data_IF_893812766083
#
_entry.id   IF_893812766083
#
_cell.length_a   1.000
_cell.length_b   1.000
_cell.length_c   1.000
_cell.angle_alpha   90.00
_cell.angle_beta   90.00
_cell.angle_gamma   90.00
#
_symmetry.space_group_name_H-M   'P 1'
#
loop_
_entity.id
_entity.type
_entity.pdbx_description
1 polymer ?
#
# COMPACT_ATOMS: atom_id res chain seq x y z
N UNK A 1 8.25 32.15 -3.43
CA UNK A 1 8.63 30.35 -3.74
C UNK A 1 10.04 29.40 -2.96
N UNK A 2 11.03 29.46 -2.60
CA UNK A 2 11.61 28.94 -1.59
C UNK A 2 11.35 28.33 0.05
N UNK A 3 10.06 29.20 0.57
CA UNK A 3 9.61 28.72 1.50
C UNK A 3 8.36 27.43 1.81
N UNK A 4 7.90 27.71 0.20
CA UNK A 4 6.83 26.52 0.37
C UNK A 4 7.41 25.06 0.00
N UNK A 5 8.27 25.38 -0.72
CA UNK A 5 9.68 23.78 -1.48
C UNK A 5 9.86 23.26 -0.02
N UNK A 6 10.57 24.29 0.92
CA UNK A 6 11.22 24.01 2.84
C UNK A 6 9.87 22.96 3.60
N UNK A 7 8.27 23.30 3.07
CA UNK A 7 7.27 22.72 4.13
C UNK A 7 7.68 20.90 3.67
N UNK A 8 7.51 19.99 4.92
CA UNK A 8 7.20 18.74 4.66
C UNK A 8 6.07 17.98 3.88
N UNK A 9 4.99 18.83 4.05
CA UNK A 9 4.03 18.09 3.35
C UNK A 9 4.63 18.43 2.08
N UNK A 10 4.64 19.02 1.70
CA UNK A 10 5.71 19.22 -0.02
C UNK A 10 6.54 17.96 -0.14
N UNK A 11 7.57 18.44 0.16
CA UNK A 11 8.16 17.33 -0.05
C UNK A 11 7.86 16.11 0.43
N UNK A 12 6.98 15.46 0.75
CA UNK A 12 6.34 14.12 1.41
C UNK A 12 5.41 14.15 0.06
N UNK A 13 4.64 15.04 -0.58
CA UNK A 13 3.96 15.10 -1.61
C UNK A 13 4.60 14.26 -2.98
N UNK A 14 5.89 15.54 -2.91
CA UNK A 14 7.17 15.00 -4.28
C UNK A 14 7.65 13.85 -4.24
N UNK A 15 8.19 13.20 -2.79
CA UNK A 15 8.66 11.53 -2.94
C UNK A 15 7.64 10.82 -3.11
N UNK A 16 6.12 11.16 -2.45
CA UNK A 16 4.88 9.88 -2.79
C UNK A 16 4.97 10.14 -4.65
N UNK A 17 4.69 11.54 -5.17
CA UNK A 17 3.96 11.86 -6.16
C UNK A 17 5.61 10.67 -7.61
N UNK A 18 6.69 11.23 -6.83
CA UNK A 18 7.90 10.34 -8.04
C UNK A 18 8.01 8.85 -7.63
N UNK A 19 7.92 8.46 -6.36
CA UNK A 19 7.53 7.06 -6.36
C UNK A 19 6.20 6.57 -7.14
N UNK A 20 5.47 7.34 -7.16
CA UNK A 20 3.90 7.29 -7.81
C UNK A 20 4.44 6.66 -9.41
N UNK A 21 4.87 7.66 -10.12
CA UNK A 21 5.64 7.86 -11.47
C UNK A 21 6.78 7.08 -12.07
N UNK A 22 7.44 6.66 -10.52
CA UNK A 22 8.41 5.60 -10.79
C UNK A 22 7.88 4.33 -10.50
N UNK A 23 7.22 4.08 -9.88
CA UNK A 23 6.40 2.86 -10.11
C UNK A 23 5.50 2.30 -11.04
N UNK A 24 4.40 3.20 -11.79
CA UNK A 24 3.76 3.62 -12.81
C UNK A 24 4.37 3.39 -14.41
N UNK A 25 6.02 4.00 -14.82
CA UNK A 25 6.70 3.77 -15.55
C UNK A 25 7.19 2.42 -15.48
N UNK A 26 7.93 2.04 -14.34
CA UNK A 26 8.37 0.40 -13.88
C UNK A 26 7.66 -0.53 -14.81
N UNK A 27 6.29 -0.46 -14.24
CA UNK A 27 4.70 -1.10 -14.86
C UNK A 27 4.91 -0.96 -16.42
N UNK A 28 4.69 -0.07 -16.89
CA UNK A 28 4.22 0.44 -18.51
C UNK A 28 5.81 -0.13 -18.96
N UNK A 29 6.85 0.05 -18.52
CA UNK A 29 8.02 -0.71 -19.55
C UNK A 29 8.41 -1.76 -19.28
N UNK A 30 7.48 -2.33 -18.51
CA UNK A 30 7.87 -4.07 -18.53
C UNK A 30 6.89 -4.64 -18.70
N UNK A 31 5.53 -4.02 -18.92
CA UNK A 31 4.54 -4.53 -19.53
C UNK A 31 4.80 -4.53 -21.25
N UNK A 32 5.88 -3.54 -21.92
CA UNK A 32 6.07 -3.27 -22.93
C UNK A 32 6.72 -4.57 -23.48
N UNK A 33 7.86 -4.81 -22.76
CA UNK A 33 9.05 -5.72 -23.23
C UNK A 33 8.53 -7.32 -22.73
N UNK A 34 8.38 -7.59 -21.64
CA UNK A 34 7.74 -8.91 -20.86
C UNK A 34 6.85 -9.51 -22.03
N UNK A 35 6.58 -10.62 -22.03
CA UNK A 35 5.76 -11.36 -22.87
C UNK A 35 4.72 -11.39 -21.60
N UNK A 36 3.61 -11.51 -22.05
CA UNK A 36 2.30 -11.03 -21.25
C UNK A 36 1.95 -12.17 -20.24
N UNK A 37 2.33 -13.46 -20.37
CA UNK A 37 3.00 -14.27 -19.08
C UNK A 37 3.51 -14.16 -18.07
N UNK A 38 5.00 -13.41 -18.69
CA UNK A 38 5.84 -13.13 -17.69
C UNK A 38 5.18 -11.87 -17.09
N UNK A 39 4.34 -10.63 -17.99
CA UNK A 39 4.36 -9.75 -17.25
C UNK A 39 3.16 -9.94 -16.22
N UNK A 40 2.07 -10.91 -16.32
CA UNK A 40 1.25 -11.53 -15.33
C UNK A 40 1.83 -11.73 -14.16
N UNK A 41 3.21 -12.63 -14.29
CA UNK A 41 3.39 -13.27 -13.22
C UNK A 41 4.55 -12.34 -12.28
N UNK A 42 5.29 -11.93 -12.92
CA UNK A 42 5.54 -10.65 -12.85
C UNK A 42 4.21 -9.37 -11.49
N UNK A 43 3.35 -9.45 -12.14
CA UNK A 43 2.58 -8.67 -11.26
C UNK A 43 1.40 -9.30 -9.91
N UNK A 44 1.84 -10.35 -10.37
CA UNK A 44 1.20 -11.41 -9.26
C UNK A 44 2.02 -11.50 -7.94
N UNK A 45 3.40 -11.60 -8.30
CA UNK A 45 4.94 -11.44 -7.35
C UNK A 45 4.31 -10.02 -6.59
N UNK A 46 4.53 -9.35 -7.42
CA UNK A 46 4.64 -8.13 -7.10
C UNK A 46 2.96 -7.76 -5.95
N UNK A 47 2.13 -8.02 -6.35
CA UNK A 47 1.08 -8.34 -5.36
C UNK A 47 1.27 -8.81 -3.67
N UNK A 48 1.44 -10.21 -4.20
CA UNK A 48 1.88 -10.89 -3.25
C UNK A 48 2.90 -10.12 -1.48
N UNK A 49 4.00 -9.56 -2.38
CA UNK A 49 5.15 -8.83 -2.03
C UNK A 49 4.66 -7.59 -1.11
N UNK A 50 3.39 -6.94 -2.05
CA UNK A 50 3.12 -6.15 -1.27
C UNK A 50 2.04 -6.17 -0.50
N UNK A 51 1.38 -7.24 -0.03
CA UNK A 51 0.95 -7.93 0.68
C UNK A 51 1.68 -7.75 2.14
N UNK A 52 2.29 -9.09 1.44
CA UNK A 52 3.49 -10.09 2.64
C UNK A 52 4.55 -9.02 3.61
N UNK A 53 5.11 -8.25 2.85
CA UNK A 53 6.26 -7.54 3.25
C UNK A 53 5.91 -5.91 4.09
N UNK A 54 4.18 -5.51 4.23
CA UNK A 54 3.79 -4.66 5.42
C UNK A 54 3.64 -5.50 6.62
N UNK A 55 3.04 -6.61 6.43
CA UNK A 55 2.58 -8.10 7.02
C UNK A 55 3.39 -8.17 8.18
N UNK A 56 4.91 -9.02 7.38
CA UNK A 56 5.79 -9.52 7.81
C UNK A 56 6.23 -8.99 9.34
N UNK A 57 6.42 -7.42 9.62
CA UNK A 57 6.78 -7.31 11.10
C UNK A 57 5.32 -7.76 12.02
N UNK A 58 4.55 -7.99 11.40
CA UNK A 58 3.04 -8.42 12.46
C UNK A 58 2.89 -6.85 13.60
N UNK A 59 3.18 -5.89 12.80
CA UNK A 59 2.58 -4.81 13.96
C UNK A 59 3.92 -4.51 14.62
N UNK A 60 4.63 -4.92 14.40
CA UNK A 60 6.20 -4.11 15.33
C UNK A 60 6.48 -3.15 14.83
N UNK A 61 6.47 -2.50 13.41
CA UNK A 61 6.67 -1.55 12.84
C UNK A 61 5.47 -0.53 13.35
N UNK A 62 4.48 -0.39 13.69
CA UNK A 62 3.28 -0.20 14.57
C UNK A 62 3.81 0.51 16.10
N UNK A 63 3.97 -0.60 17.01
CA UNK A 63 4.15 -0.61 18.06
C UNK A 63 5.71 0.66 18.34
N UNK A 64 6.45 0.40 17.18
CA UNK A 64 8.09 1.04 17.26
C UNK A 64 7.65 2.51 17.00
N UNK A 65 6.45 2.78 16.52
CA UNK A 65 6.43 4.36 15.63
C UNK A 65 5.50 4.88 17.00
N UNK A 66 5.04 4.05 17.80
CA UNK A 66 4.04 4.39 18.94
C UNK A 66 4.83 5.05 20.40
N UNK A 67 5.02 3.57 20.97
CA UNK A 67 6.19 3.52 21.94
C UNK A 67 7.52 3.97 21.95
N UNK A 68 8.08 4.05 21.08
CA UNK A 68 9.59 4.29 20.99
C UNK A 68 10.17 3.46 21.46
N UNK A 69 10.07 2.21 21.02
CA UNK A 69 10.93 0.80 21.46
C UNK A 69 12.47 1.01 21.23
N UNK A 70 13.38 0.92 21.86
CA UNK A 70 14.89 0.89 21.85
C UNK A 70 14.97 0.30 20.76
N UNK A 71 16.10 0.39 19.55
CA UNK A 71 16.28 -0.39 18.50
C UNK A 71 17.80 -0.81 18.85
N UNK A 72 17.67 -2.29 19.22
CA UNK A 72 18.57 -3.77 19.43
C UNK A 72 19.10 -4.28 18.47
N UNK A 73 19.65 -4.79 18.73
CA UNK A 73 20.62 -6.76 17.97
C UNK A 73 18.91 -7.94 18.42
N UNK A 74 18.13 -7.66 19.30
CA UNK A 74 16.96 -8.23 20.30
C UNK A 74 15.72 -8.16 18.79
N UNK A 75 15.64 -6.47 18.87
CA UNK A 75 14.24 -6.37 17.95
C UNK A 75 14.93 -6.35 16.72
N UNK A 76 16.18 -6.38 16.45
CA UNK A 76 16.13 -7.08 15.04
C UNK A 76 16.23 -8.68 14.50
N UNK A 77 16.50 -9.31 15.59
CA UNK A 77 16.09 -10.60 15.72
C UNK A 77 14.85 -11.13 15.92
N UNK A 78 14.15 -10.28 16.95
CA UNK A 78 12.35 -10.64 16.73
C UNK A 78 11.96 -10.20 15.79
N UNK A 79 12.28 -8.92 14.81
CA UNK A 79 12.26 -8.28 14.02
C UNK A 79 12.00 -9.95 12.22
N UNK A 80 13.56 -10.49 12.03
CA UNK A 80 13.55 -11.47 11.19
C UNK A 80 12.97 -12.44 11.36
N UNK A 81 12.60 -12.84 12.66
CA UNK A 81 12.37 -14.23 13.10
C UNK A 81 10.55 -13.90 12.69
N UNK A 82 9.68 -13.41 13.05
CA UNK A 82 8.69 -12.66 12.95
C UNK A 82 8.28 -12.83 11.14
N UNK A 83 9.14 -11.91 10.52
CA UNK A 83 8.99 -11.86 9.29
C UNK A 83 9.26 -12.79 8.12
N UNK A 84 10.31 -13.93 9.12
CA UNK A 84 10.55 -15.04 8.29
C UNK A 84 9.75 -15.97 8.53
N UNK A 85 8.98 -16.15 9.64
CA UNK A 85 7.37 -16.91 10.04
C UNK A 85 6.60 -16.20 8.53
N UNK A 86 6.01 -15.19 8.73
CA UNK A 86 5.18 -14.95 7.78
C UNK A 86 5.63 -15.25 6.22
N UNK A 87 6.64 -14.92 5.66
CA UNK A 87 7.12 -14.97 4.73
C UNK A 87 7.18 -16.86 4.48
N UNK A 88 7.18 -17.68 5.44
CA UNK A 88 6.92 -18.68 5.15
C UNK A 88 5.64 -18.92 4.77
N UNK A 89 4.87 -18.65 5.50
CA UNK A 89 3.45 -19.06 5.54
C UNK A 89 2.61 -18.48 3.97
N UNK A 90 3.53 -17.34 3.55
CA UNK A 90 3.24 -16.47 2.04
C UNK A 90 3.84 -17.50 1.14
N UNK A 91 4.87 -17.93 1.58
CA UNK A 91 5.61 -19.37 0.73
C UNK A 91 4.79 -20.67 0.24
N UNK A 92 4.24 -21.03 1.66
CA UNK A 92 3.38 -22.22 1.24
C UNK A 92 2.29 -21.79 0.61
N UNK A 93 1.54 -20.46 1.35
CA UNK A 93 0.17 -19.78 0.14
C UNK A 93 0.62 -20.17 -1.40
N UNK A 94 1.68 -19.25 -1.71
CA UNK A 94 1.94 -19.26 -2.84
C UNK A 94 2.18 -20.06 -3.82
N UNK A 95 2.92 -21.38 -3.31
CA UNK A 95 3.11 -22.93 -3.72
C UNK A 95 1.75 -23.43 -4.05
N UNK A 96 0.52 -23.55 -3.20
CA UNK A 96 -0.38 -24.40 -2.80
C UNK A 96 -1.55 -23.51 -3.59
N UNK A 97 -1.68 -22.17 -4.12
CA UNK A 97 -2.92 -21.17 -4.29
C UNK A 97 -2.50 -20.82 -5.71
N UNK A 98 -0.85 -20.63 -6.26
CA UNK A 98 -0.48 -19.79 -7.33
C UNK A 98 0.20 -20.89 -7.83
N UNK A 99 0.91 -22.05 -7.56
CA UNK A 99 1.97 -22.59 -8.17
C UNK A 99 3.01 -22.50 -8.41
N UNK A 100 3.69 -21.33 -7.42
CA UNK A 100 4.40 -20.56 -7.25
C UNK A 100 5.73 -21.97 -7.61
N UNK A 101 6.93 -21.70 -8.65
CA UNK A 101 7.89 -22.49 -8.67
C UNK A 101 9.15 -21.71 -7.61
N UNK A 102 10.20 -22.61 -7.31
CA UNK A 102 10.84 -22.53 -5.88
C UNK A 102 11.76 -21.28 -6.21
N UNK A 103 11.85 -21.28 -7.35
CA UNK A 103 12.96 -19.71 -7.41
C UNK A 103 11.97 -18.47 -7.22
N UNK A 104 10.46 -18.61 -7.83
CA UNK A 104 10.13 -17.39 -7.05
C UNK A 104 9.92 -17.71 -5.33
N UNK A 105 9.37 -19.08 -5.04
CA UNK A 105 8.69 -18.84 -4.04
C UNK A 105 10.59 -18.22 -2.59
N UNK A 106 11.09 -18.93 -3.28
CA UNK A 106 12.57 -17.71 -2.42
C UNK A 106 12.92 -16.36 -2.70
N UNK A 107 12.28 -15.75 -3.92
CA UNK A 107 12.37 -14.42 -4.09
C UNK A 107 11.00 -13.48 -3.61
N UNK A 108 9.80 -14.38 -2.97
CA UNK A 108 8.68 -14.11 -2.56
C UNK A 108 9.18 -14.03 -0.59
N UNK A 109 10.18 -15.01 -0.20
CA UNK A 109 10.75 -15.15 1.19
C UNK A 109 11.43 -13.93 1.28
N UNK A 110 12.94 -13.77 0.12
CA UNK A 110 13.68 -12.93 0.57
C UNK A 110 12.80 -11.34 1.06
N UNK A 111 12.10 -11.09 0.01
CA UNK A 111 11.18 -9.89 -0.18
C UNK A 111 10.91 -9.49 0.95
N UNK A 112 9.85 -10.36 1.23
CA UNK A 112 8.75 -10.53 2.23
C UNK A 112 9.85 -10.06 3.77
N UNK A 113 10.87 -11.16 4.26
CA UNK A 113 11.59 -11.38 5.07
C UNK A 113 12.18 -9.58 5.34
N UNK A 114 13.33 -9.31 4.40
CA UNK A 114 13.61 -7.73 4.32
C UNK A 114 12.74 -6.77 4.09
N UNK A 115 11.60 -6.62 3.30
CA UNK A 115 10.72 -5.89 3.12
C UNK A 115 9.73 -5.33 4.92
N UNK A 116 10.02 -6.60 5.70
CA UNK A 116 9.40 -6.44 6.83
C UNK A 116 10.20 -5.44 7.98
N UNK A 117 11.73 -6.20 7.92
CA UNK A 117 12.69 -5.51 8.61
C UNK A 117 13.38 -4.14 8.20
N UNK A 118 13.14 -3.82 6.89
CA UNK A 118 12.83 -2.00 6.11
C UNK A 118 11.76 -1.43 6.54
N UNK A 119 10.23 -2.05 6.92
CA UNK A 119 9.58 -1.68 7.57
C UNK A 119 9.63 -1.08 9.08
N UNK A 120 9.82 -1.72 9.79
CA UNK A 120 10.49 -1.57 10.89
C UNK A 120 11.60 -0.66 11.30
N UNK A 121 12.81 -0.62 10.42
CA UNK A 121 14.01 0.50 10.29
C UNK A 121 12.83 1.46 9.93
N UNK A 122 12.26 1.22 8.83
CA UNK A 122 11.88 3.42 8.64
C UNK A 122 10.48 3.40 9.46
N UNK A 123 9.92 2.55 10.61
CA UNK A 123 8.89 2.93 11.54
C UNK A 123 9.53 3.56 12.83
N UNK A 124 10.93 2.91 13.06
CA UNK A 124 11.79 4.01 14.11
C UNK A 124 12.53 5.42 13.60
N UNK A 125 13.17 5.84 12.52
CA UNK A 125 13.21 6.95 11.58
C UNK A 125 12.07 7.48 11.59
N UNK A 126 10.83 7.21 11.90
CA UNK A 126 9.64 8.08 11.64
C UNK A 126 9.00 7.96 12.89
N UNK A 127 9.21 7.53 14.01
CA UNK A 127 8.87 7.69 15.01
C UNK A 127 9.74 9.04 16.03
N UNK A 128 10.97 9.05 15.67
CA UNK A 128 11.96 9.92 15.54
C UNK A 128 11.96 11.08 14.80
N UNK A 129 10.82 11.58 14.13
CA UNK A 129 10.36 12.75 13.26
C UNK A 129 11.38 12.73 12.19
N UNK A 130 12.33 11.93 12.00
CA UNK A 130 13.37 11.89 10.19
C UNK A 130 12.61 11.38 9.80
N UNK A 131 11.14 12.38 8.81
CA UNK A 131 9.97 11.86 7.91
C UNK A 131 11.34 11.47 6.43
N UNK A 132 12.12 12.07 6.34
CA UNK A 132 12.74 12.08 4.68
C UNK A 132 13.78 10.36 4.91
N UNK A 133 14.14 10.25 5.89
CA UNK A 133 14.79 8.97 5.82
C UNK A 133 13.86 7.72 5.61
N UNK A 134 12.61 8.34 6.47
CA UNK A 134 11.47 6.56 6.52
C UNK A 134 10.74 6.65 5.26
N UNK A 135 10.74 7.98 4.76
CA UNK A 135 10.02 7.98 3.40
C UNK A 135 10.74 7.27 2.45
N UNK A 136 12.34 7.49 2.56
CA UNK A 136 13.29 7.11 1.88
C UNK A 136 13.14 5.82 1.16
N UNK A 137 13.05 4.94 2.74
CA UNK A 137 12.82 3.46 2.77
C UNK A 137 11.65 2.83 2.59
N UNK A 138 10.75 3.63 2.90
CA UNK A 138 9.23 3.45 2.18
C UNK A 138 8.76 3.11 0.76
N UNK A 139 9.58 4.29 0.45
CA UNK A 139 9.60 4.50 -1.19
C UNK A 139 10.27 4.21 -1.90
N UNK A 140 11.69 3.50 -1.51
CA UNK A 140 12.98 2.06 -2.19
C UNK A 140 12.41 1.38 -3.12
N UNK A 141 11.74 0.85 -2.93
CA UNK A 141 10.44 -0.34 -3.70
C UNK A 141 10.20 -0.05 -5.03
N UNK A 142 9.70 0.90 -5.05
CA UNK A 142 9.04 1.61 -5.92
C UNK A 142 10.14 2.53 -7.17
N UNK A 143 11.19 2.64 -6.60
CA UNK A 143 12.38 3.22 -7.61
C UNK A 143 13.12 2.16 -7.85
N UNK A 144 13.48 0.93 -7.25
CA UNK A 144 14.24 -0.32 -7.50
C UNK A 144 13.27 -1.12 -8.47
N UNK A 145 12.01 -0.95 -8.62
CA UNK A 145 11.02 -1.11 -9.43
C UNK A 145 11.49 -0.53 -10.80
N UNK A 146 11.94 0.62 -11.00
CA UNK A 146 11.90 1.61 -12.32
C UNK A 146 13.19 0.82 -12.58
N UNK A 147 14.66 1.23 -11.73
CA UNK A 147 15.88 0.59 -11.97
C UNK A 147 15.63 -1.07 -13.01
N UNK A 148 14.63 -1.63 -12.13
CA UNK A 148 14.62 -3.16 -12.69
C UNK A 148 13.75 -3.42 -14.31
N UNK A 149 12.59 -2.31 -14.26
CA UNK A 149 12.23 -2.32 -15.66
C UNK A 149 13.51 -1.56 -16.90
N UNK A 150 14.51 -0.71 -16.31
CA UNK A 150 15.04 -0.59 -17.25
C UNK A 150 16.54 -1.43 -17.28
N UNK A 151 16.55 -1.95 -16.33
CA UNK A 151 17.69 -3.47 -16.32
C UNK A 151 16.95 -4.45 -17.66
N UNK A 152 15.78 -4.60 -17.33
CA UNK A 152 15.20 -5.42 -18.70
C UNK A 152 15.18 -5.16 -20.05
N UNK A 153 15.05 -3.55 -20.10
CA UNK A 153 15.40 -3.44 -20.93
C UNK A 153 16.99 -3.43 -21.88
N UNK A 154 17.67 -3.23 -20.70
CA UNK A 154 19.14 -2.84 -21.15
C UNK A 154 19.57 -4.76 -21.42
N UNK A 155 19.55 -5.68 -20.51
CA UNK A 155 19.93 -6.89 -20.89
C UNK A 155 19.06 -7.48 -21.90
N UNK A 156 17.77 -6.85 -22.35
CA UNK A 156 17.00 -7.84 -23.72
C UNK A 156 17.14 -8.74 -23.13
N UNK A 157 16.75 -9.28 -21.34
CA UNK A 157 16.05 -10.46 -21.30
C UNK A 157 14.75 -10.21 -20.90
N UNK A 158 13.58 -11.50 -21.41
CA UNK A 158 12.35 -11.37 -21.96
C UNK A 158 11.59 -12.18 -20.33
N UNK A 159 12.20 -12.24 -18.96
CA UNK A 159 11.90 -13.60 -18.19
C UNK A 159 11.35 -12.32 -17.30
N UNK A 160 10.63 -12.36 -16.13
CA UNK A 160 10.02 -11.82 -14.74
C UNK A 160 11.03 -12.50 -13.81
N UNK A 161 12.13 -13.15 -14.07
CA UNK A 161 12.70 -13.38 -12.87
C UNK A 161 13.85 -12.42 -12.94
N UNK A 162 14.33 -12.03 -13.77
CA UNK A 162 15.71 -10.93 -13.65
C UNK A 162 14.77 -9.45 -12.98
N UNK A 163 13.44 -8.72 -13.15
CA UNK A 163 13.22 -7.85 -12.38
C UNK A 163 12.62 -7.90 -10.79
N UNK A 164 12.28 -9.22 -10.65
CA UNK A 164 11.96 -9.86 -9.36
C UNK A 164 13.14 -9.87 -8.56
N UNK A 165 14.03 -10.32 -9.17
CA UNK A 165 15.27 -10.44 -7.93
C UNK A 165 16.36 -9.48 -8.17
N UNK A 166 15.87 -7.97 -8.65
CA UNK A 166 16.62 -7.25 -8.76
C UNK A 166 15.21 -5.94 -7.82
N UNK A 167 14.17 -6.65 -7.80
CA UNK A 167 13.18 -6.44 -6.92
C UNK A 167 13.44 -6.79 -5.19
N UNK A 168 13.85 -7.87 -5.43
CA UNK A 168 14.12 -9.01 -3.98
C UNK A 168 15.42 -8.00 -3.12
N UNK A 169 16.48 -8.18 -4.17
CA UNK A 169 17.52 -7.04 -4.03
C UNK A 169 17.47 -5.99 -2.99
N UNK A 170 16.83 -5.06 -3.86
CA UNK A 170 16.48 -3.90 -3.43
C UNK A 170 15.74 -4.00 -2.01
N UNK A 171 14.97 -4.72 -1.56
CA UNK A 171 14.76 -4.73 -0.70
C UNK A 171 15.73 -4.84 0.59
N UNK A 172 16.42 -6.18 0.17
CA UNK A 172 17.67 -6.30 1.39
C UNK A 172 18.52 -5.34 1.34
N UNK A 173 18.78 -4.04 0.12
CA UNK A 173 19.97 -3.65 0.72
C UNK A 173 18.68 -2.55 1.24
N UNK A 174 17.92 -2.16 1.19
CA UNK A 174 17.08 -0.59 1.85
C UNK A 174 16.89 -1.53 3.31
N UNK A 175 16.99 -2.92 3.98
CA UNK A 175 16.91 -3.01 5.40
C UNK A 175 18.22 -3.10 5.78
N UNK A 176 19.24 -3.51 5.06
CA UNK A 176 20.47 -3.88 5.45
C UNK A 176 21.16 -1.89 5.66
N UNK A 177 20.89 -1.31 4.61
CA UNK A 177 20.79 0.33 5.35
C UNK A 177 20.23 0.80 6.09
N UNK A 178 18.89 0.75 6.54
CA UNK A 178 17.98 0.85 7.22
C UNK A 178 18.58 0.87 8.94
N UNK A 179 19.09 -0.74 9.27
CA UNK A 179 19.49 -1.53 10.21
C UNK A 179 20.89 -0.86 10.68
N UNK A 180 21.73 -0.73 9.55
CA UNK A 180 23.26 -0.44 9.64
C UNK A 180 23.23 1.01 10.39
N UNK A 181 22.69 2.06 9.59
CA UNK A 181 22.70 3.26 10.27
C UNK A 181 21.90 3.35 11.81
N UNK A 182 20.71 2.98 11.36
CA UNK A 182 20.23 2.57 13.23
C UNK A 182 20.80 1.83 14.26
N UNK A 183 22.12 0.82 13.96
CA UNK A 183 22.72 0.75 14.92
C UNK A 183 24.19 1.28 15.12
N UNK A 184 25.03 1.71 14.11
CA UNK A 184 26.05 2.91 14.25
C UNK A 184 25.59 4.39 14.91
N UNK A 185 23.98 4.94 15.08
CA UNK A 185 23.29 6.05 15.65
C UNK A 185 23.34 5.73 17.33
N UNK A 186 22.94 4.14 17.44
CA UNK A 186 22.85 3.66 19.00
C UNK A 186 24.36 3.63 19.76
N UNK A 187 25.40 3.62 18.73
CA UNK A 187 26.87 3.75 20.31
C UNK A 187 26.45 4.65 21.19
N UNK A 188 26.79 3.95 22.43
CA UNK A 188 26.50 4.64 23.47
C UNK A 188 25.17 5.07 23.84
N UNK A 189 23.84 4.85 23.64
CA UNK A 189 22.94 4.69 23.99
C UNK A 189 22.70 3.56 25.47
N UNK A 190 22.03 3.97 26.70
CA UNK A 190 22.13 2.52 27.28
C UNK A 190 20.52 2.27 26.96
N UNK A 191 20.26 0.56 27.17
CA UNK A 191 19.45 -0.19 27.17
C UNK A 191 17.97 -0.11 28.13
N UNK A 192 16.97 0.11 27.55
CA UNK A 192 16.14 0.05 28.36
C UNK A 192 15.07 -1.25 27.89
N UNK A 193 15.14 -2.20 29.09
CA UNK A 193 14.07 -3.87 28.42
C UNK A 193 12.34 -2.97 28.98
N UNK A 194 11.95 -2.76 27.87
CA UNK A 194 9.99 -2.76 27.91
C UNK A 194 9.83 -4.24 27.13
N UNK A 195 8.84 -4.50 27.77
CA UNK A 195 8.30 -6.15 27.61
C UNK A 195 7.37 -5.43 26.38
N UNK A 196 7.02 -6.05 25.32
CA UNK A 196 6.99 -5.96 24.09
C UNK A 196 5.54 -5.84 24.00
N UNK A 197 4.40 -5.53 23.34
CA UNK A 197 3.26 -5.92 23.55
C UNK A 197 2.61 -6.08 22.81
N UNK A 198 2.64 -7.69 22.51
CA UNK A 198 1.92 -8.11 21.26
C UNK A 198 0.83 -8.45 20.76
N UNK A 199 0.13 -8.37 22.05
CA UNK A 199 -1.85 -8.06 21.67
C UNK A 199 -1.90 -6.87 21.44
N UNK A 200 -1.19 -5.40 21.45
CA UNK A 200 -1.33 -4.55 20.60
C UNK A 200 -0.90 -4.12 19.22
N UNK A 201 0.45 -5.11 19.22
CA UNK A 201 0.72 -5.06 17.35
C UNK A 201 -0.30 -6.40 16.73
N UNK A 202 -0.51 -7.28 17.48
CA UNK A 202 -1.54 -7.98 16.33
C UNK A 202 -2.80 -7.30 15.77
N UNK A 203 -3.29 -6.35 16.92
CA UNK A 203 -4.29 -6.16 16.51
C UNK A 203 -4.42 -4.99 15.77
N UNK A 204 -2.73 -4.14 15.50
CA UNK A 204 -2.69 -3.52 14.38
C UNK A 204 -2.18 -3.87 13.31
N UNK A 205 -1.52 -5.17 13.70
CA UNK A 205 -1.29 -5.90 12.18
C UNK A 205 -2.84 -6.10 11.20
N UNK A 206 -4.17 -7.01 12.10
CA UNK A 206 -4.98 -7.08 11.53
C UNK A 206 -5.97 -6.05 10.86
N UNK A 207 -5.69 -4.66 11.35
CA UNK A 207 -6.54 -3.66 11.02
C UNK A 207 -5.60 -2.94 9.53
N UNK A 208 -4.31 -3.21 9.45
CA UNK A 208 -3.44 -2.96 8.35
C UNK A 208 -3.51 -4.31 7.17
N UNK A 209 -3.52 -5.15 7.48
CA UNK A 209 -3.83 -6.58 6.46
C UNK A 209 -5.09 -6.46 5.98
N UNK A 210 -6.38 -6.17 6.32
CA UNK A 210 -7.44 -6.49 5.31
C UNK A 210 -7.26 -4.71 4.84
N UNK A 211 -6.58 -3.68 5.02
CA UNK A 211 -6.63 -2.75 3.57
C UNK A 211 -5.69 -3.20 2.82
N UNK A 212 -4.48 -3.49 3.06
CA UNK A 212 -3.50 -4.51 2.15
C UNK A 212 -3.83 -5.66 1.48
N UNK A 213 -4.98 -5.93 1.47
CA UNK A 213 -5.43 -7.45 0.98
C UNK A 213 -6.21 -6.94 0.19
N UNK A 214 -6.72 -5.54 0.30
CA UNK A 214 -7.99 -5.59 -0.65
C UNK A 214 -7.71 -4.45 -1.33
N UNK A 215 -6.48 -4.12 -1.26
CA UNK A 215 -6.11 -3.58 -2.05
C UNK A 215 -5.61 -4.16 -3.40
N UNK A 216 -4.61 -5.29 -3.07
CA UNK A 216 -4.10 -6.28 -4.08
C UNK A 216 -5.16 -7.29 -4.99
N UNK A 217 -6.13 -6.90 -4.14
CA UNK A 217 -7.09 -8.36 -4.10
C UNK A 217 -7.13 -8.23 -5.61
N UNK A 218 -7.35 -7.43 -6.33
CA UNK A 218 -8.01 -7.55 -7.62
C UNK A 218 -6.99 -8.32 -8.66
N UNK A 219 -5.35 -8.09 -7.56
CA UNK A 219 -4.69 -9.72 -8.83
C UNK A 219 -4.14 -10.88 -8.02
N UNK A 220 -5.14 -10.98 -6.96
CA UNK A 220 -4.97 -12.35 -6.17
C UNK A 220 -6.36 -12.96 -6.83
N UNK A 221 -6.86 -12.23 -6.99
CA UNK A 221 -8.52 -12.62 -7.31
C UNK A 221 -8.61 -13.60 -8.83
N UNK A 222 -8.02 -12.39 -10.18
CA UNK A 222 -7.96 -12.41 -11.12
C UNK A 222 -7.10 -13.74 -11.81
N UNK A 223 -6.21 -14.45 -10.84
CA UNK A 223 -5.44 -15.98 -11.61
C UNK A 223 -6.60 -17.12 -11.73
N UNK A 224 -7.83 -16.96 -10.60
CA UNK A 224 -8.69 -17.76 -10.11
C UNK A 224 -9.75 -17.80 -11.40
N UNK A 225 -10.24 -16.49 -11.28
CA UNK A 225 -11.42 -16.08 -12.28
C UNK A 225 -11.57 -16.11 -13.60
N UNK A 226 -10.28 -15.36 -14.10
CA UNK A 226 -10.38 -15.13 -15.29
C UNK A 226 -8.66 -15.56 -16.36
N UNK A 227 -8.19 -14.96 -16.99
CA UNK A 227 -6.96 -15.38 -17.53
C UNK A 227 -5.51 -14.49 -17.33
N UNK A 228 -4.18 -14.92 -17.57
CA UNK A 228 -3.14 -14.29 -17.74
C UNK A 228 -3.24 -13.31 -18.14
N UNK A 229 -3.82 -13.25 -19.13
CA UNK A 229 -4.15 -12.07 -20.05
C UNK A 229 -4.55 -10.77 -19.50
N UNK A 230 -5.56 -10.88 -18.68
CA UNK A 230 -6.91 -10.14 -17.61
C UNK A 230 -6.03 -9.79 -16.63
N UNK A 231 -5.21 -10.56 -15.92
CA UNK A 231 -4.10 -10.04 -15.17
C UNK A 231 -2.87 -9.35 -15.06
N UNK A 232 -1.97 -9.63 -16.67
CA UNK A 232 -1.42 -8.62 -17.15
C UNK A 232 -2.10 -7.43 -17.87
N UNK A 233 -3.29 -7.46 -18.43
CA UNK A 233 -4.14 -6.37 -18.56
C UNK A 233 -4.63 -5.17 -17.52
N UNK A 234 -4.68 -5.74 -16.13
CA UNK A 234 -5.48 -5.32 -14.79
C UNK A 234 -3.83 -4.24 -14.54
N UNK A 235 -2.93 -5.33 -14.91
CA UNK A 235 -1.28 -4.63 -14.07
C UNK A 235 -0.63 -3.63 -14.62
N UNK A 236 -1.43 -2.78 -15.96
CA UNK A 236 -1.20 -1.99 -17.13
C UNK A 236 -2.08 -0.82 -16.27
N UNK A 237 -3.33 -1.54 -16.52
CA UNK A 237 -4.49 -0.36 -15.80
C UNK A 237 -4.07 0.17 -14.68
N UNK A 238 -3.68 -0.72 -13.71
CA UNK A 238 -3.55 -0.53 -12.23
C UNK A 238 -2.10 0.31 -11.90
N UNK A 239 -1.08 0.36 -13.12
CA UNK A 239 0.06 1.34 -12.56
C UNK A 239 -0.49 2.42 -13.65
N UNK A 240 -1.28 2.68 -14.60
CA UNK A 240 -1.64 4.01 -15.00
C UNK A 240 -2.82 4.67 -13.97
N UNK A 241 -3.78 4.10 -14.34
CA UNK A 241 -5.07 4.76 -13.31
C UNK A 241 -4.68 4.57 -11.41
N UNK A 242 -4.60 3.08 -11.22
CA UNK A 242 -4.00 2.81 -9.92
C UNK A 242 -2.96 3.61 -9.34
N UNK A 243 -2.09 3.94 -9.94
CA UNK A 243 -1.12 4.87 -8.86
C UNK A 243 -1.58 5.99 -8.72
N UNK A 244 -2.08 6.59 -9.26
CA UNK A 244 -2.53 8.16 -8.81
C UNK A 244 -3.80 8.21 -7.86
N UNK A 245 -4.66 7.04 -7.54
CA UNK A 245 -5.81 6.97 -6.32
C UNK A 245 -5.00 6.44 -5.20
N UNK A 246 -3.84 5.55 -5.48
CA UNK A 246 -3.02 4.99 -4.33
C UNK A 246 -2.25 6.45 -3.83
N UNK A 247 -1.25 7.16 -4.46
CA UNK A 247 -0.68 8.67 -4.05
C UNK A 247 -1.88 9.13 -2.74
N UNK A 248 -3.03 9.35 -3.61
CA UNK A 248 -4.14 10.49 -3.19
C UNK A 248 -4.61 9.33 -1.95
N UNK A 249 -5.06 8.10 -1.88
CA UNK A 249 -4.82 7.11 -0.40
C UNK A 249 -4.35 7.97 0.73
N UNK A 250 -2.50 7.40 0.26
CA UNK A 250 -1.98 7.55 0.97
C UNK A 250 -2.09 9.09 1.43
N UNK A 251 -1.77 9.95 0.94
CA UNK A 251 -1.88 11.31 1.65
C UNK A 251 -2.73 11.84 2.09
N UNK A 252 -4.45 11.48 1.89
CA UNK A 252 -5.10 11.15 2.86
C UNK A 252 -4.89 11.05 4.20
N UNK A 253 -4.01 9.91 4.31
CA UNK A 253 -3.89 9.27 5.63
C UNK A 253 -2.97 10.40 6.42
N UNK A 254 -1.90 10.95 5.39
CA UNK A 254 -0.99 11.83 6.41
C UNK A 254 -1.01 12.53 6.44
N UNK A 255 -2.02 13.40 5.67
CA UNK A 255 -2.23 14.85 5.94
C UNK A 255 -3.64 15.65 6.76
N UNK A 256 -4.54 14.61 6.50
CA UNK A 256 -6.05 14.18 7.43
C UNK A 256 -5.82 13.99 9.41
N UNK A 257 -5.28 12.89 9.04
CA UNK A 257 -5.39 12.02 10.35
C UNK A 257 -4.17 12.84 11.58
N UNK A 258 -4.02 13.72 11.16
CA UNK A 258 -3.14 14.72 12.54
C UNK A 258 -3.90 15.83 12.44
N UNK A 259 -4.23 16.27 11.84
CA UNK A 259 -4.97 17.77 11.88
C UNK A 259 -6.58 17.37 11.99
N UNK A 260 -7.33 16.11 12.01
CA UNK A 260 -8.32 16.09 12.81
C UNK A 260 -7.80 15.72 14.07
N UNK A 261 -6.95 15.14 14.35
CA UNK A 261 -6.77 14.92 16.26
C UNK A 261 -5.80 16.42 16.66
N UNK A 262 -5.53 17.24 16.01
CA UNK A 262 -5.41 18.66 16.51
C UNK A 262 -6.70 19.81 16.58
N UNK A 263 -7.99 19.37 15.60
CA UNK A 263 -8.90 20.41 15.44
C UNK A 263 -9.59 20.23 17.11
N UNK A 264 -9.81 21.79 17.27
CA UNK A 264 -10.09 21.90 19.16
C UNK A 264 -11.52 21.65 18.89
N UNK A 265 -12.75 21.61 17.72
CA UNK A 265 -14.03 21.58 18.24
C UNK A 265 -14.46 20.87 16.38
N UNK A 266 -15.62 20.43 16.89
CA UNK A 266 -16.53 19.39 15.70
C UNK A 266 -17.00 20.72 14.82
N UNK A 267 -16.80 21.81 14.28
CA UNK A 267 -17.02 22.73 13.71
C UNK A 267 -16.10 22.47 12.88
N UNK A 268 -14.53 22.77 13.38
CA UNK A 268 -13.42 22.62 12.48
C UNK A 268 -13.36 21.52 12.24
N UNK A 269 -13.67 20.64 12.65
CA UNK A 269 -13.27 19.17 12.51
C UNK A 269 -13.76 18.84 10.79
N UNK A 270 -15.56 19.34 10.70
CA UNK A 270 -16.37 19.21 9.96
C UNK A 270 -16.08 20.26 8.28
N UNK A 271 -15.49 21.32 8.91
CA UNK A 271 -14.78 22.15 7.84
C UNK A 271 -13.74 21.95 7.20
N UNK A 272 -12.45 20.91 8.19
CA UNK A 272 -10.91 20.69 7.81
C UNK A 272 -12.00 19.14 6.72
N UNK A 273 -12.66 18.38 6.98
CA UNK A 273 -13.06 17.12 6.03
C UNK A 273 -13.66 17.66 4.67
N UNK A 274 -14.22 19.02 4.68
CA UNK A 274 -15.18 19.58 3.19
C UNK A 274 -13.94 19.86 2.55
N UNK A 275 -13.24 21.01 3.67
CA UNK A 275 -12.62 21.87 2.26
C UNK A 275 -11.23 20.33 1.94
N UNK A 276 -10.59 19.63 3.03
CA UNK A 276 -10.07 18.26 1.94
C UNK A 276 -10.60 17.33 1.16
N UNK A 277 -11.87 16.80 1.05
CA UNK A 277 -13.01 16.13 0.38
C UNK A 277 -13.15 17.08 -0.89
N UNK A 278 -13.19 18.57 -0.64
CA UNK A 278 -13.37 19.49 -2.19
C UNK A 278 -11.82 19.27 -3.12
N UNK A 279 -10.64 19.61 -2.10
CA UNK A 279 -9.13 19.44 -2.81
C UNK A 279 -9.00 17.91 -3.87
N UNK A 280 -9.53 17.08 -2.31
CA UNK A 280 -9.19 15.73 -3.38
C UNK A 280 -10.10 15.33 -4.46
N UNK A 281 -11.23 15.96 -4.70
CA UNK A 281 -12.24 15.95 -5.14
C UNK A 281 -12.24 16.33 -6.42
N UNK A 282 -11.46 17.63 -6.66
CA UNK A 282 -10.68 18.07 -8.04
C UNK A 282 -9.74 17.21 -8.32
N UNK A 283 -8.83 16.65 -7.50
CA UNK A 283 -7.41 16.27 -8.05
C UNK A 283 -7.91 14.87 -9.06
N UNK A 284 -9.03 14.38 -8.40
CA UNK A 284 -9.61 12.90 -8.18
C UNK A 284 -10.51 13.47 -9.80
N UNK A 285 -11.33 14.42 -10.19
CA UNK A 285 -12.11 14.75 -11.13
C UNK A 285 -10.90 15.33 -12.78
N UNK A 286 -10.12 15.71 -12.04
CA UNK A 286 -8.79 16.59 -13.18
C UNK A 286 -7.83 14.81 -13.54
N UNK A 287 -7.51 14.35 -12.78
CA UNK A 287 -6.94 13.26 -13.01
C UNK A 287 -7.51 12.08 -13.59
N UNK A 288 -9.00 12.09 -13.33
CA UNK A 288 -9.67 10.80 -13.99
C UNK A 288 -10.03 11.49 -15.32
N UNK A 289 -10.09 12.40 -16.00
CA UNK A 289 -10.04 13.23 -16.97
C UNK A 289 -8.33 12.75 -17.83
N UNK A 290 -7.38 13.30 -17.09
CA UNK A 290 -6.28 12.87 -17.65
C UNK A 290 -5.69 11.44 -18.09
N UNK A 291 -6.48 10.22 -17.18
CA UNK A 291 -6.25 8.56 -16.94
C UNK A 291 -7.40 8.72 -18.42
N UNK A 292 -8.47 9.00 -18.61
CA UNK A 292 -9.52 8.58 -19.78
C UNK A 292 -8.60 9.13 -20.97
N UNK A 293 -8.28 10.37 -21.45
CA UNK A 293 -7.43 10.65 -22.48
C UNK A 293 -5.85 9.95 -22.83
N UNK A 294 -5.19 10.02 -21.52
CA UNK A 294 -3.73 9.44 -21.64
C UNK A 294 -3.74 7.81 -21.80
N UNK A 295 -4.51 6.89 -21.01
CA UNK A 295 -4.88 5.83 -21.52
C UNK A 295 -4.40 4.97 -22.63
N UNK A 296 -5.81 5.55 -23.40
CA UNK A 296 -5.46 4.95 -25.48
C UNK A 296 -4.35 5.50 -26.09
N UNK A 297 -3.88 6.60 -25.56
CA UNK A 297 -2.37 7.26 -26.02
C UNK A 297 -1.41 5.95 -25.59
N UNK A 298 -1.13 6.32 -24.65
CA UNK A 298 -0.27 5.29 -23.88
C UNK A 298 -0.48 3.48 -25.10
N UNK A 299 -1.86 2.83 -24.91
CA UNK A 299 -2.07 1.64 -24.95
C UNK A 299 -1.80 1.75 -26.93
N UNK A 300 -1.68 2.67 -27.67
CA UNK A 300 -1.25 2.60 -28.80
C UNK A 300 -0.12 2.79 -29.21
N UNK A 301 0.83 3.88 -28.61
CA UNK A 301 1.58 4.38 -28.99
C UNK A 301 2.61 3.78 -28.43
N UNK A 302 2.76 3.45 -26.98
CA UNK A 302 3.67 2.60 -26.36
C UNK A 302 3.58 1.09 -26.07
N UNK A 303 2.16 0.68 -25.71
CA UNK A 303 2.15 -0.78 -25.68
C UNK A 303 1.94 -1.78 -27.16
N UNK A 304 1.84 -0.68 -27.88
CA UNK A 304 1.12 -1.37 -29.46
C UNK A 304 0.35 -2.28 -29.81
N UNK A 305 -0.97 -1.89 -28.82
CA UNK A 305 -1.90 -2.08 -28.64
C UNK A 305 -1.84 -3.85 -27.92
N UNK A 306 -0.92 -3.84 -27.11
CA UNK A 306 -0.95 -5.16 -26.67
C UNK A 306 -2.15 -5.59 -25.29
N UNK A 307 -2.44 -4.73 -24.88
CA UNK A 307 -3.76 -4.76 -24.12
C UNK A 307 -4.42 -3.92 -24.54
N UNK A 308 -5.78 -3.98 -24.63
CA UNK A 308 -6.90 -3.47 -24.38
C UNK A 308 -7.54 -2.62 -23.63
N UNK A 309 -7.37 -1.57 -23.09
CA UNK A 309 -8.15 -0.99 -22.28
C UNK A 309 -9.31 -0.34 -22.31
N UNK A 310 -10.36 -1.19 -22.90
CA UNK A 310 -11.48 -0.63 -23.33
C UNK A 310 -12.55 0.29 -22.03
N UNK A 311 -12.99 1.43 -23.11
CA UNK A 311 -13.90 2.61 -21.75
C UNK A 311 -14.66 2.09 -20.49
N UNK A 312 -15.06 0.51 -20.80
CA UNK A 312 -15.83 0.33 -19.70
C UNK A 312 -14.86 -0.43 -18.47
N UNK A 313 -13.50 -1.05 -19.01
CA UNK A 313 -12.62 -1.33 -17.84
C UNK A 313 -11.57 0.12 -17.34
N UNK A 314 -11.75 1.21 -18.19
CA UNK A 314 -11.37 2.61 -17.48
C UNK A 314 -12.51 3.18 -16.17
N UNK A 315 -13.62 3.14 -16.48
CA UNK A 315 -14.66 3.73 -16.05
C UNK A 315 -14.94 2.49 -14.64
N UNK A 316 -14.77 1.23 -14.86
CA UNK A 316 -14.37 -0.03 -13.57
C UNK A 316 -13.02 0.93 -12.64
N UNK A 317 -12.27 1.08 -13.19
CA UNK A 317 -10.91 1.13 -12.90
C UNK A 317 -11.12 2.24 -12.28
N UNK A 318 -11.63 3.54 -12.73
CA UNK A 318 -12.01 4.70 -11.77
C UNK A 318 -12.57 4.70 -10.76
N UNK A 319 -13.99 4.44 -10.95
CA UNK A 319 -14.90 3.98 -10.07
C UNK A 319 -14.50 3.31 -8.83
N UNK A 320 -13.64 2.17 -9.09
CA UNK A 320 -12.42 1.27 -8.16
C UNK A 320 -11.97 2.27 -7.16
N UNK A 321 -10.97 3.46 -7.87
CA UNK A 321 -10.10 4.13 -7.42
C UNK A 321 -10.94 5.31 -5.92
N UNK A 322 -11.97 6.22 -6.94
CA UNK A 322 -13.09 6.59 -6.36
C UNK A 322 -13.13 5.69 -5.01
N UNK A 323 -13.81 4.27 -4.47
CA UNK A 323 -14.47 3.50 -3.48
C UNK A 323 -12.80 3.77 -2.92
N UNK A 324 -11.81 3.26 -3.13
CA UNK A 324 -10.20 3.16 -2.52
C UNK A 324 -10.38 4.76 -1.41
N UNK A 325 -10.25 5.57 -2.35
CA UNK A 325 -9.99 6.91 -1.82
C UNK A 325 -11.39 7.57 -0.83
N UNK A 326 -12.24 6.77 -0.84
CA UNK A 326 -13.37 7.52 -0.35
C UNK A 326 -13.41 6.57 1.35
N UNK A 327 -12.89 5.11 1.08
CA UNK A 327 -12.51 4.35 1.99
C UNK A 327 -11.41 4.56 2.86
N UNK A 328 -10.39 5.67 2.13
CA UNK A 328 -8.88 5.68 2.87
C UNK A 328 -9.61 6.97 3.89
N UNK A 329 -10.05 7.74 2.96
CA UNK A 329 -11.03 9.53 3.94
C UNK A 329 -11.89 8.87 5.11
N UNK A 330 -12.61 8.45 5.07
CA UNK A 330 -13.39 7.30 6.06
C UNK A 330 -12.43 6.90 7.27
N UNK A 331 -11.75 5.69 7.00
CA UNK A 331 -10.52 5.37 7.65
C UNK A 331 -9.97 6.01 8.75
N UNK A 332 -9.50 7.04 8.17
CA UNK A 332 -8.28 8.28 8.61
C UNK A 332 -9.28 8.80 9.08
N UNK A 333 -10.78 9.65 8.61
CA UNK A 333 -11.37 9.88 10.30
C UNK A 333 -11.95 9.14 10.95
N UNK A 334 -11.98 7.61 11.39
CA UNK A 334 -12.28 7.10 11.91
C UNK A 334 -11.33 6.85 13.01
N UNK A 335 -10.11 6.36 12.67
CA UNK A 335 -8.81 6.31 13.27
C UNK A 335 -8.46 7.62 14.08
N UNK A 336 -8.64 8.76 13.86
CA UNK A 336 -8.50 10.29 14.58
C UNK A 336 -9.72 10.35 15.43
N UNK A 337 -10.84 9.77 15.20
CA UNK A 337 -12.35 10.30 16.41
C UNK A 337 -12.60 8.80 17.10
N UNK A 338 -12.55 7.57 16.68
CA UNK A 338 -13.34 6.66 16.90
C UNK A 338 -12.27 5.77 18.33
N UNK A 339 -13.12 4.99 19.47
CA UNK A 339 -12.45 4.64 20.26
C UNK A 339 -12.04 3.71 20.53
N UNK A 340 -10.83 2.96 21.48
CA UNK A 340 -10.16 1.97 20.90
C UNK A 340 -11.18 0.55 20.87
N UNK A 341 -12.17 0.50 21.37
CA UNK A 341 -13.66 -0.77 21.01
C UNK A 341 -14.31 -0.45 19.74
N UNK A 342 -14.76 0.44 19.37
CA UNK A 342 -14.98 1.20 18.19
C UNK A 342 -13.81 0.59 17.18
N UNK A 343 -12.76 0.69 16.85
CA UNK A 343 -11.70 0.77 16.31
C UNK A 343 -11.64 -1.36 16.11
N UNK A 344 -11.96 -2.05 17.19
CA UNK A 344 -11.76 -3.28 17.09
C UNK A 344 -13.11 -3.94 16.13
N UNK A 345 -14.24 -3.34 16.13
CA UNK A 345 -15.58 -3.48 15.59
C UNK A 345 -15.40 -2.50 13.74
N UNK A 346 -14.47 -1.80 13.73
CA UNK A 346 -13.81 -1.32 12.56
C UNK A 346 -13.02 -2.40 11.78
N UNK A 347 -12.20 -3.18 12.43
CA UNK A 347 -11.50 -4.33 11.67
C UNK A 347 -12.10 -5.29 11.41
N UNK A 348 -12.86 -5.77 12.24
CA UNK A 348 -13.90 -7.12 12.07
C UNK A 348 -14.55 -6.73 10.28
N UNK A 349 -15.22 -5.62 10.51
CA UNK A 349 -15.64 -5.16 9.25
C UNK A 349 -15.10 -4.71 8.03
N UNK A 350 -13.70 -4.56 8.96
CA UNK A 350 -12.91 -4.26 7.19
C UNK A 350 -12.41 -5.57 6.39
N UNK A 351 -12.79 -6.93 7.96
CA UNK A 351 -12.43 -8.29 6.53
C UNK A 351 -13.75 -8.56 6.23
N UNK A 352 -14.64 -8.51 7.38
CA UNK A 352 -16.30 -8.68 6.46
C UNK A 352 -16.71 -7.85 4.79
N UNK A 353 -15.86 -6.63 4.82
CA UNK A 353 -15.83 -5.84 3.30
C UNK A 353 -14.78 -6.53 2.59
N UNK A 354 -13.72 -7.45 3.17
CA UNK A 354 -12.52 -7.66 2.16
C UNK A 354 -13.47 -9.67 1.50
N UNK A 355 -13.73 -9.74 2.72
CA UNK A 355 -15.16 -11.20 2.23
C UNK A 355 -15.99 -10.90 1.12
N UNK A 356 -16.62 -9.87 1.37
CA UNK A 356 -17.68 -9.42 0.44
C UNK A 356 -16.56 -8.75 -0.97
N UNK A 357 -15.94 -8.49 -0.92
CA UNK A 357 -15.16 -8.23 -1.86
C UNK A 357 -14.73 -9.54 -3.39
N UNK A 358 -13.99 -10.42 -2.68
CA UNK A 358 -13.94 -11.71 -2.88
C UNK A 358 -14.97 -12.71 -3.45
N UNK A 359 -15.68 -12.29 -2.66
CA UNK A 359 -17.06 -12.90 -3.32
C UNK A 359 -17.69 -12.12 -4.63
N UNK A 360 -17.99 -10.61 -4.87
CA UNK A 360 -18.26 -9.84 -5.48
C UNK A 360 -17.70 -10.29 -6.79
N UNK A 361 -16.07 -10.30 -6.31
CA UNK A 361 -15.35 -10.33 -7.54
C UNK A 361 -14.89 -11.60 -8.44
N UNK A 362 -15.49 -12.62 -7.44
CA UNK A 362 -15.60 -13.67 -8.30
C UNK A 362 -16.69 -14.04 -8.99
N UNK A 363 -18.08 -13.92 -8.69
CA UNK A 363 -19.17 -13.42 -9.20
C UNK A 363 -19.11 -12.80 -10.10
N UNK A 364 -18.66 -11.61 -10.38
CA UNK A 364 -17.91 -10.31 -11.05
C UNK A 364 -17.04 -10.88 -11.98
N UNK A 365 -16.30 -12.07 -12.03
CA UNK A 365 -15.48 -12.75 -13.37
C UNK A 365 -16.60 -13.30 -14.43
N UNK A 366 -17.98 -13.47 -14.23
CA UNK A 366 -18.58 -13.41 -15.19
C UNK A 366 -18.79 -12.58 -16.06
N UNK A 367 -18.98 -11.38 -15.88
CA UNK A 367 -18.60 -9.99 -17.07
C UNK A 367 -17.12 -9.75 -17.25
N UNK A 368 -15.85 -10.37 -17.08
CA UNK A 368 -14.96 -10.15 -17.12
C UNK A 368 -14.14 -9.40 -16.42
N UNK A 369 -13.04 -8.95 -16.64
CA UNK A 369 -12.13 -8.34 -15.69
C UNK A 369 -12.94 -6.67 -15.52
N UNK A 370 -13.91 -6.08 -15.80
CA UNK A 370 -14.43 -5.03 -15.15
C UNK A 370 -15.31 -5.63 -14.23
N UNK A 371 -16.31 -6.81 -14.32
CA UNK A 371 -16.66 -7.23 -13.21
C UNK A 371 -16.00 -7.57 -12.28
N UNK A 372 -14.93 -7.90 -12.36
CA UNK A 372 -14.22 -8.23 -10.94
C UNK A 372 -13.57 -7.00 -10.04
N UNK A 373 -13.22 -5.64 -11.03
CA UNK A 373 -12.91 -4.28 -10.57
C UNK A 373 -14.27 -3.57 -9.80
N UNK A 374 -15.24 -3.85 -10.28
CA UNK A 374 -16.52 -3.34 -9.74
C UNK A 374 -16.66 -4.71 -9.01
N UNK A 375 -16.59 -5.59 -8.70
CA UNK A 375 -16.40 -6.35 -6.96
C UNK A 375 -16.06 -6.31 -6.29
N UNK A 376 -14.54 -6.00 -6.45
CA UNK A 376 -13.68 -4.76 -5.44
C UNK A 376 -13.99 -4.05 -5.08
N UNK A 377 -14.68 -2.80 -5.76
CA UNK A 377 -14.91 -1.65 -5.67
C UNK A 377 -16.02 -1.32 -4.58
N UNK A 378 -16.60 -2.82 -4.54
CA UNK A 378 -18.46 -2.70 -3.77
C UNK A 378 -17.60 -2.57 -2.45
N UNK A 379 -16.45 -4.21 -2.43
CA UNK A 379 -16.33 -4.17 -0.75
C UNK A 379 -15.62 -2.86 -0.74
N UNK A 380 -14.65 -1.96 -1.67
CA UNK A 380 -14.23 -0.82 -0.88
C UNK A 380 -15.19 0.25 -0.46
N UNK A 381 -16.31 0.11 -0.80
CA UNK A 381 -17.58 0.94 -0.61
C UNK A 381 -18.05 0.79 1.11
N UNK A 382 -18.08 -0.81 0.65
CA UNK A 382 -18.89 -1.19 2.25
C UNK A 382 -18.03 -1.22 3.49
N UNK A 383 -16.81 -1.41 3.15
CA UNK A 383 -15.21 -0.79 3.73
C UNK A 383 -15.75 0.86 4.17
N UNK A 384 -15.86 1.89 3.51
CA UNK A 384 -16.16 2.89 3.39
C UNK A 384 -17.01 3.57 4.40
N UNK A 385 -18.69 3.08 3.71
CA UNK A 385 -19.83 2.96 4.77
C UNK A 385 -19.45 2.54 6.18
N UNK A 386 -18.88 1.65 6.14
CA UNK A 386 -18.94 1.09 7.47
C UNK A 386 -18.11 2.16 8.79
N UNK A 387 -16.94 2.64 8.03
CA UNK A 387 -15.99 3.33 8.71
C UNK A 387 -17.32 5.02 8.81
N UNK A 388 -17.57 5.33 7.67
CA UNK A 388 -18.45 6.54 7.83
C UNK A 388 -19.73 6.85 8.99
N UNK A 389 -20.22 5.34 9.36
CA UNK A 389 -21.42 5.16 10.24
C UNK A 389 -21.02 5.48 11.68
N UNK A 390 -19.40 4.79 12.00
CA UNK A 390 -19.29 5.65 13.12
C UNK A 390 -18.48 6.71 13.02
N UNK A 391 -17.62 7.41 12.84
CA UNK A 391 -17.29 8.60 12.41
C UNK A 391 -18.64 9.70 12.34
N UNK A 392 -19.49 9.65 12.03
CA UNK A 392 -20.69 10.51 11.77
C UNK A 392 -21.54 10.68 13.21
N UNK A 393 -21.52 9.52 14.22
CA UNK A 393 -21.64 9.57 15.73
C UNK A 393 -20.85 10.81 16.18
N UNK A 394 -19.36 10.26 15.56
CA UNK A 394 -18.48 11.54 16.55
C UNK A 394 -18.64 12.84 16.12
N UNK A 395 -18.83 12.88 14.46
CA UNK A 395 -18.61 14.33 14.36
C UNK A 395 -20.35 15.30 14.90
N UNK A 396 -21.37 14.51 15.35
CA UNK A 396 -22.62 14.96 15.74
C UNK A 396 -22.10 15.49 16.96
N UNK A 397 -21.47 14.58 18.33
CA UNK A 397 -21.64 14.68 19.54
C UNK A 397 -20.02 15.76 19.82
N UNK A 398 -20.41 16.45 21.28
CA UNK A 398 -18.98 16.85 21.48
C UNK A 398 -18.24 15.72 22.26
N UNK A 399 -17.34 15.44 21.22
CA UNK A 399 -16.45 14.12 22.19
C UNK A 399 -15.35 14.79 22.36
N UNK A 400 -15.53 14.71 24.29
CA UNK A 400 -14.64 14.65 25.05
C UNK A 400 -13.44 13.19 25.18
N UNK A 401 -12.49 13.30 24.35
CA UNK A 401 -11.78 12.05 24.14
C UNK A 401 -10.31 13.42 25.20
N UNK A 402 -10.13 13.17 26.09
CA UNK A 402 -9.09 13.63 26.37
C UNK A 402 -7.50 13.41 25.84
N UNK A 403 -7.56 14.32 25.09
CA UNK A 403 -5.39 14.64 24.76
C UNK A 403 -4.91 13.73 25.24
N UNK A 404 -4.69 12.24 25.90
CA UNK A 404 -3.74 11.78 26.23
C UNK A 404 -2.27 12.53 26.31
N UNK A 405 -1.39 13.07 27.10
CA UNK A 405 -0.69 14.14 26.78
C UNK A 405 0.28 13.23 26.40
N UNK A 406 1.53 13.69 25.63
CA UNK A 406 2.84 13.10 25.09
C UNK A 406 3.79 12.27 25.94
#
# INVERSE_FOLDING_TARGET
MRRVLRSPTVRTAMVMGAAGVGFAGANVILARVLPTAQYALFTLMVALVNVSHPLAPAGMDGIVNRRRLEVGPDLLRTTLITCSLVALGFGILGSLVYDLGPVLLLLLFVSTTAGGAMMVAAAQFQSERRFAISLALLQSSNIVLLVAGLAVVLSGVWEARLPLIIYAFGFVCAAAYGWWRLFRERAGKPFTETSFPWSEAFSYAGLSAAGLLLIQLERLVIPHVLTEHDLATFGVLAAIAGSLFRVLQMGVGYTLMPRLRAAPNIIHRRQLIAHEAKLVGAIILAGSAVIWFVTPLLERWFLAGKYHLGGALLIAALVSGVAKVLSAFTKTTAMALITPGELSMLNLLGWASSALAVAAAVIGGRWGLAGVIYGVALGWLARATAAFCFTIRHLRLPSAIPATAP
#
